data_IF_262370615428
#
_entry.id   IF_262370615428
#
_cell.length_a   1.000
_cell.length_b   1.000
_cell.length_c   1.000
_cell.angle_alpha   90.00
_cell.angle_beta   90.00
_cell.angle_gamma   90.00
#
_symmetry.space_group_name_H-M   'P 1'
#
loop_
_entity.id
_entity.type
_entity.pdbx_description
1 polymer ?
#
# COMPACT_ATOMS: atom_id res chain seq x y z
N UNK A 1 11.53 -22.06 8.30
CA UNK A 1 10.73 -20.90 8.26
C UNK A 1 8.84 -21.67 8.30
N UNK A 2 8.38 -21.52 9.57
CA UNK A 2 6.88 -21.64 9.04
C UNK A 2 6.06 -20.27 9.51
N UNK A 3 4.66 -20.42 9.40
CA UNK A 3 3.28 -19.50 9.51
C UNK A 3 3.64 -18.50 10.47
N UNK A 4 4.37 -19.33 11.96
CA UNK A 4 3.97 -18.84 12.95
C UNK A 4 5.60 -17.64 13.71
N UNK A 5 6.48 -18.13 12.22
CA UNK A 5 7.61 -17.23 12.76
C UNK A 5 7.05 -15.88 11.92
N UNK A 6 6.57 -15.89 11.25
CA UNK A 6 6.14 -14.78 10.06
C UNK A 6 4.92 -14.10 10.73
N UNK A 7 4.29 -14.19 11.83
CA UNK A 7 3.05 -13.77 12.66
C UNK A 7 3.93 -11.91 13.36
N UNK A 8 3.27 -11.44 12.99
CA UNK A 8 3.54 -10.31 13.77
C UNK A 8 3.72 -9.15 13.00
N UNK A 9 4.02 -7.24 12.92
CA UNK A 9 3.78 -6.69 12.72
C UNK A 9 5.67 -6.49 12.54
N UNK A 10 5.71 -5.74 11.26
CA UNK A 10 7.12 -5.65 10.64
C UNK A 10 7.19 -4.34 9.51
N UNK A 11 8.23 -3.20 10.21
CA UNK A 11 8.64 -2.08 9.74
C UNK A 11 9.26 -2.54 8.57
N UNK A 12 8.80 -1.88 7.37
CA UNK A 12 9.50 -1.17 5.98
C UNK A 12 11.13 -0.79 6.39
N UNK A 13 11.99 -1.56 6.05
CA UNK A 13 13.32 -0.50 5.38
C UNK A 13 13.90 -0.56 4.27
N UNK A 14 13.56 -1.47 3.44
CA UNK A 14 13.64 -0.79 2.04
C UNK A 14 12.86 -1.60 1.01
N UNK A 15 12.40 -0.80 0.14
CA UNK A 15 11.97 -1.07 -0.96
C UNK A 15 12.43 -1.33 -2.69
N UNK A 16 13.93 -1.80 -2.94
CA UNK A 16 14.49 -2.14 -4.50
C UNK A 16 13.64 -2.59 -5.04
N UNK A 17 13.88 -2.06 -6.32
CA UNK A 17 13.94 -2.57 -7.89
C UNK A 17 15.19 -3.57 -8.02
N UNK A 18 15.24 -4.57 -8.58
CA UNK A 18 16.71 -4.94 -9.05
C UNK A 18 16.48 -5.04 -10.46
N UNK A 19 17.75 -4.72 -10.98
CA UNK A 19 17.92 -4.41 -12.55
C UNK A 19 18.55 -6.15 -13.17
N UNK A 20 18.49 -5.72 -14.32
CA UNK A 20 18.77 -7.17 -15.32
C UNK A 20 20.56 -7.86 -14.74
N UNK A 21 21.30 -6.88 -14.51
CA UNK A 21 23.04 -6.19 -13.93
C UNK A 21 23.07 -7.26 -13.26
N UNK A 22 21.79 -7.31 -11.96
CA UNK A 22 21.80 -7.96 -10.48
C UNK A 22 22.06 -6.56 -9.56
N UNK A 23 21.86 -5.30 -10.11
CA UNK A 23 22.27 -3.94 -9.53
C UNK A 23 20.60 -4.11 -8.61
N UNK A 24 21.02 -3.18 -8.09
CA UNK A 24 19.59 -2.92 -6.67
C UNK A 24 19.22 -0.99 -6.98
N UNK A 25 18.61 -0.52 -7.02
CA UNK A 25 17.84 0.78 -7.31
C UNK A 25 16.78 1.19 -6.27
N UNK A 26 16.32 2.24 -5.67
CA UNK A 26 15.31 2.53 -4.87
C UNK A 26 13.96 2.48 -5.63
N UNK A 27 13.62 2.15 -4.98
CA UNK A 27 12.44 1.30 -6.13
C UNK A 27 10.96 2.82 -5.78
N UNK A 28 9.82 2.68 -6.28
CA UNK A 28 9.06 3.72 -6.70
C UNK A 28 8.93 4.65 -5.01
N UNK A 29 9.01 4.55 -4.17
CA UNK A 29 8.94 4.94 -2.72
C UNK A 29 9.98 5.63 -2.30
N UNK A 30 11.33 5.85 -3.39
CA UNK A 30 12.28 6.32 -2.84
C UNK A 30 13.06 5.68 -1.82
N UNK A 31 14.08 6.35 -1.40
CA UNK A 31 15.48 5.44 -0.91
C UNK A 31 15.12 5.66 1.25
N UNK A 32 13.90 6.31 1.53
CA UNK A 32 13.40 6.29 2.58
C UNK A 32 12.02 5.88 3.01
N UNK A 33 11.79 4.88 2.53
CA UNK A 33 10.31 4.42 2.52
C UNK A 33 9.99 3.90 3.98
N UNK A 34 8.83 4.69 4.22
CA UNK A 34 7.87 4.13 5.52
C UNK A 34 6.88 2.72 5.18
N UNK A 35 6.57 1.98 5.92
CA UNK A 35 5.51 1.30 5.96
C UNK A 35 5.36 0.81 7.25
N UNK A 36 4.29 -0.45 7.22
CA UNK A 36 3.70 -1.34 8.15
C UNK A 36 3.35 -2.63 7.31
N UNK A 37 3.92 -3.87 7.33
CA UNK A 37 3.07 -5.02 6.97
C UNK A 37 2.67 -6.08 8.35
N UNK A 38 1.80 -6.34 8.69
CA UNK A 38 0.68 -7.03 9.57
C UNK A 38 0.74 -8.16 8.98
N UNK A 39 0.77 -9.48 9.83
CA UNK A 39 0.38 -10.90 9.19
C UNK A 39 0.16 -11.18 10.66
N UNK A 40 -1.27 -11.65 10.65
CA UNK A 40 -2.07 -12.39 11.92
C UNK A 40 -2.00 -13.95 11.86
N UNK A 41 -1.75 -14.23 12.94
CA UNK A 41 -2.24 -15.98 13.42
C UNK A 41 -3.68 -16.67 12.44
N UNK A 42 -4.38 -15.99 12.28
CA UNK A 42 -5.93 -16.28 11.48
C UNK A 42 -5.53 -15.94 10.38
N UNK A 43 -4.57 -15.97 9.42
CA UNK A 43 -4.42 -15.56 7.98
C UNK A 43 -4.57 -14.43 7.25
N UNK A 44 -4.77 -13.37 8.33
CA UNK A 44 -5.14 -12.09 7.44
C UNK A 44 -3.60 -11.22 7.40
N UNK A 45 -3.86 -10.59 6.47
CA UNK A 45 -2.28 -9.74 5.76
C UNK A 45 -2.73 -8.13 5.50
N UNK A 46 -2.32 -7.15 6.31
CA UNK A 46 -2.49 -6.00 6.01
C UNK A 46 -0.71 -5.22 5.41
N UNK A 47 -1.58 -4.13 4.26
CA UNK A 47 -0.03 -3.55 4.15
C UNK A 47 0.11 -2.17 3.76
N UNK A 48 0.58 -1.15 4.07
CA UNK A 48 0.90 0.44 4.24
C UNK A 48 1.58 0.55 3.83
N UNK A 49 2.30 1.30 2.81
CA UNK A 49 3.37 2.09 2.19
C UNK A 49 3.15 3.16 1.57
N UNK A 50 4.62 4.28 2.04
CA UNK A 50 4.34 5.70 1.75
C UNK A 50 6.13 5.96 1.39
N UNK A 51 5.93 6.83 0.45
CA UNK A 51 7.08 7.41 0.69
C UNK A 51 7.27 8.62 1.51
N UNK A 52 8.56 8.76 2.14
CA UNK A 52 8.49 9.97 2.92
C UNK A 52 9.41 11.43 1.92
N UNK A 53 8.73 12.42 3.17
CA UNK A 53 8.91 13.28 2.62
C UNK A 53 7.98 14.46 2.08
N UNK A 54 8.34 16.00 0.81
CA UNK A 54 7.22 16.87 0.80
C UNK A 54 6.52 16.40 -0.33
N UNK A 55 6.66 15.02 -0.79
CA UNK A 55 5.32 14.54 -1.71
C UNK A 55 4.13 14.95 -1.41
N UNK A 56 2.99 14.80 -1.98
CA UNK A 56 1.55 14.44 -1.42
C UNK A 56 1.31 13.38 -1.31
N UNK A 57 0.97 12.94 -0.26
CA UNK A 57 0.40 11.43 0.49
C UNK A 57 0.13 10.17 -0.47
N UNK A 58 -1.15 10.87 -1.34
CA UNK A 58 -2.16 10.01 -1.77
C UNK A 58 -1.38 9.05 -3.04
N UNK A 59 -0.49 10.03 -3.94
CA UNK A 59 0.18 9.49 -4.87
C UNK A 59 1.36 8.81 -4.19
N UNK A 60 1.58 8.65 -3.26
CA UNK A 60 3.09 8.18 -2.79
C UNK A 60 2.74 6.46 -1.82
N UNK A 61 1.33 6.66 -2.12
CA UNK A 61 1.01 5.38 -0.49
C UNK A 61 0.20 4.37 -1.37
N UNK A 62 1.08 3.23 -1.07
CA UNK A 62 0.48 1.52 -1.27
C UNK A 62 -0.09 0.85 -0.22
N UNK A 63 -1.13 0.53 -0.22
CA UNK A 63 -1.77 0.06 0.62
C UNK A 63 -2.87 -1.00 0.10
N UNK A 64 -3.06 -2.27 0.56
CA UNK A 64 -3.71 -3.59 0.30
C UNK A 64 -4.26 -4.67 1.59
N UNK A 65 -4.80 -4.77 1.30
CA UNK A 65 -5.45 -5.99 2.80
C UNK A 65 -5.89 -7.11 2.27
N UNK A 66 -5.74 -8.55 3.16
CA UNK A 66 -6.66 -9.70 2.57
C UNK A 66 -5.80 -10.82 3.08
N UNK A 67 -5.58 -11.78 2.77
CA UNK A 67 -5.44 -13.39 3.34
C UNK A 67 -3.91 -13.38 2.84
N UNK A 68 -3.33 -14.19 3.61
CA UNK A 68 -1.65 -14.77 3.26
C UNK A 68 -1.70 -16.42 3.32
N UNK A 69 -0.94 -16.75 3.07
CA UNK A 69 -0.47 -18.13 3.47
C UNK A 69 0.82 -18.20 2.48
N UNK A 70 1.21 -19.24 3.35
CA UNK A 70 3.02 -19.64 3.58
C UNK A 70 3.15 -21.14 2.74
N UNK A 71 3.76 -21.37 1.67
CA UNK A 71 4.17 -22.63 1.24
C UNK A 71 5.87 -22.52 0.42
N UNK A 72 6.28 -23.76 1.95
CA UNK A 72 7.67 -23.34 1.59
C UNK A 72 8.69 -21.89 1.65
N UNK A 73 9.14 -21.77 0.95
CA UNK A 73 9.46 -20.10 0.33
C UNK A 73 8.75 -19.30 -0.01
N UNK A 74 7.44 -19.50 -0.49
CA UNK A 74 6.81 -19.14 -1.11
C UNK A 74 5.49 -18.28 -0.65
N UNK A 75 5.21 -17.26 0.47
CA UNK A 75 4.48 -16.15 0.54
C UNK A 75 3.23 -15.66 -0.39
N UNK A 76 2.09 -15.99 -0.25
CA UNK A 76 1.04 -15.55 -1.00
C UNK A 76 0.15 -14.45 -0.09
N UNK A 77 -0.40 -13.57 -0.78
CA UNK A 77 -1.18 -12.55 -0.43
C UNK A 77 -2.39 -12.61 -1.45
N UNK A 78 -3.60 -13.13 -0.62
CA UNK A 78 -4.53 -12.70 -1.48
C UNK A 78 -5.66 -11.27 -1.44
N UNK A 79 -5.40 -10.34 -2.15
CA UNK A 79 -5.54 -9.11 -2.19
C UNK A 79 -7.17 -9.21 -2.22
N UNK A 80 -8.26 -8.68 -1.13
CA UNK A 80 -9.10 -8.40 -0.88
C UNK A 80 -9.81 -6.65 -1.18
N UNK A 81 -8.62 -6.25 -0.63
CA UNK A 81 -9.03 -4.58 -0.19
C UNK A 81 -7.23 -3.89 -1.07
N UNK A 82 -7.77 -2.72 -1.77
CA UNK A 82 -6.52 -1.87 -2.07
C UNK A 82 -6.96 -0.12 -2.50
N UNK A 83 -6.31 0.17 -2.60
CA UNK A 83 -6.03 1.42 -2.94
C UNK A 83 -5.81 1.87 -4.85
N UNK A 84 -5.74 0.55 -5.34
CA UNK A 84 -5.11 0.33 -6.79
C UNK A 84 -5.68 -0.61 -7.15
N UNK A 85 -7.28 -0.14 -7.79
CA UNK A 85 -8.06 -1.03 -8.37
C UNK A 85 -7.57 -2.50 -9.19
N UNK A 86 -6.44 -2.41 -9.98
CA UNK A 86 -5.92 -3.99 -10.75
C UNK A 86 -5.48 -4.53 -9.46
N UNK A 87 -5.29 -4.81 -8.26
CA UNK A 87 -4.84 -5.19 -7.24
C UNK A 87 -5.84 -5.56 -7.17
N UNK A 88 -6.97 -5.78 -6.68
CA UNK A 88 -8.21 -6.32 -6.07
C UNK A 88 -8.47 -7.71 -6.62
N UNK A 89 -8.93 -8.58 -5.83
CA UNK A 89 -8.75 -9.74 -5.82
C UNK A 89 -7.38 -10.73 -6.66
N UNK A 90 -6.43 -10.42 -6.49
CA UNK A 90 -5.44 -10.62 -7.50
C UNK A 90 -4.66 -11.55 -6.09
N UNK A 91 -3.82 -12.66 -6.94
CA UNK A 91 -3.02 -13.00 -5.77
C UNK A 91 -1.52 -11.92 -6.03
N UNK A 92 -0.99 -11.79 -4.83
CA UNK A 92 0.68 -11.46 -4.84
C UNK A 92 1.58 -12.50 -4.27
N UNK A 93 2.33 -13.14 -4.83
CA UNK A 93 3.43 -14.38 -5.07
C UNK A 93 4.54 -13.64 -4.53
N UNK A 94 5.67 -13.95 -3.75
CA UNK A 94 6.40 -13.50 -2.84
C UNK A 94 7.61 -15.06 -2.66
N UNK A 95 8.48 -15.00 -3.29
CA UNK A 95 9.51 -15.54 -2.62
C UNK A 95 9.68 -14.74 -1.16
N UNK A 96 10.12 -15.88 0.01
CA UNK A 96 9.99 -15.29 1.33
C UNK A 96 11.30 -15.51 1.80
N UNK A 97 12.24 -14.92 2.26
CA UNK A 97 13.02 -15.53 3.62
C UNK A 97 13.05 -14.71 4.77
N UNK A 98 13.47 -15.48 6.06
CA UNK A 98 13.12 -14.89 7.42
C UNK A 98 14.81 -14.94 8.00
N UNK A 99 15.55 -14.29 8.50
CA UNK A 99 16.90 -13.91 9.05
C UNK A 99 16.82 -13.10 10.87
N UNK A 100 16.55 -13.99 11.39
CA UNK A 100 16.03 -13.74 12.75
C UNK A 100 14.91 -12.54 12.65
N UNK A 101 15.03 -11.43 12.71
CA UNK A 101 14.31 -10.26 12.79
C UNK A 101 13.91 -9.74 11.60
N UNK A 102 14.52 -10.16 10.63
CA UNK A 102 14.45 -9.57 8.90
C UNK A 102 13.84 -10.28 8.13
N UNK A 103 12.31 -9.88 7.64
CA UNK A 103 11.98 -10.84 6.69
C UNK A 103 12.14 -10.33 5.47
N UNK A 104 12.55 -10.64 4.66
CA UNK A 104 12.55 -10.27 2.94
C UNK A 104 11.26 -11.26 2.10
N UNK A 105 10.96 -10.04 0.99
CA UNK A 105 9.53 -10.48 0.15
C UNK A 105 10.40 -10.38 -1.17
N UNK A 106 10.48 -11.29 -1.87
CA UNK A 106 11.40 -10.91 -3.28
C UNK A 106 10.13 -11.61 -4.56
N UNK A 107 10.00 -10.47 -5.13
CA UNK A 107 9.06 -11.16 -6.46
C UNK A 107 8.51 -10.07 -7.30
N UNK A 108 7.78 -10.30 -8.58
CA UNK A 108 7.95 -9.55 -9.41
C UNK A 108 6.33 -8.75 -9.66
N UNK A 109 6.20 -7.29 -9.41
CA UNK A 109 4.81 -6.70 -10.00
C UNK A 109 3.75 -7.33 -10.66
N UNK A 110 2.85 -7.70 -10.47
CA UNK A 110 2.08 -8.00 -11.88
C UNK A 110 1.79 -6.97 -12.57
N UNK A 111 2.44 -7.26 -14.14
CA UNK A 111 2.00 -6.13 -15.17
C UNK A 111 1.10 -6.43 -16.39
N UNK A 112 0.36 -5.71 -16.23
CA UNK A 112 -1.34 -6.23 -16.90
C UNK A 112 -0.25 -5.90 -18.63
N UNK A 113 0.46 -5.57 -19.13
CA UNK A 113 0.84 -5.74 -20.32
C UNK A 113 2.04 -5.88 -21.01
N UNK A 114 2.74 -7.34 -21.33
CA UNK A 114 3.89 -7.36 -21.90
C UNK A 114 5.11 -7.21 -21.55
N UNK A 115 5.42 -6.58 -20.77
CA UNK A 115 6.88 -6.33 -20.38
C UNK A 115 7.03 -7.16 -19.05
N UNK A 116 8.57 -7.71 -18.91
CA UNK A 116 9.02 -8.17 -17.36
C UNK A 116 8.83 -7.11 -16.55
N UNK A 117 8.22 -7.34 -15.63
CA UNK A 117 8.38 -6.21 -14.45
C UNK A 117 9.85 -6.40 -13.82
N UNK A 118 10.68 -5.64 -13.28
CA UNK A 118 11.41 -5.38 -12.75
C UNK A 118 10.93 -6.00 -11.34
N UNK A 119 11.84 -6.94 -10.71
CA UNK A 119 11.95 -7.74 -9.42
C UNK A 119 12.20 -6.77 -8.77
N UNK A 120 10.89 -7.06 -7.09
CA UNK A 120 11.49 -6.16 -6.53
C UNK A 120 11.63 -7.16 -5.13
N UNK A 121 12.46 -6.32 -4.43
CA UNK A 121 12.82 -6.87 -3.03
C UNK A 121 12.50 -5.51 -2.11
N UNK A 122 11.26 -6.38 -0.98
CA UNK A 122 10.98 -5.46 0.39
C UNK A 122 11.61 -5.94 1.24
N UNK A 123 12.55 -5.28 2.25
CA UNK A 123 13.30 -6.18 3.17
C UNK A 123 12.18 -5.14 4.30
N UNK A 124 11.99 -5.93 5.54
CA UNK A 124 10.74 -5.37 6.25
C UNK A 124 11.89 -6.36 8.14
N UNK A 125 11.67 -5.60 8.86
CA UNK A 125 12.07 -5.47 10.34
C UNK A 125 11.17 -5.99 11.00
N UNK A 126 11.59 -6.56 12.09
CA UNK A 126 10.19 -7.30 13.13
C UNK A 126 9.93 -5.77 13.76
N UNK A 127 8.74 -5.06 13.63
CA UNK A 127 8.28 -4.30 14.82
C UNK A 127 8.77 -4.31 16.12
N UNK A 128 9.41 -3.42 16.70
CA UNK A 128 9.73 -3.50 18.02
C UNK A 128 8.27 -2.81 18.90
N UNK A 129 7.64 -3.59 20.37
CA UNK A 129 6.34 -2.56 20.81
C UNK A 129 7.05 -0.69 21.55
N UNK A 130 8.78 -0.84 20.95
CA UNK A 130 9.34 0.34 21.58
C UNK A 130 8.20 1.20 20.67
N UNK A 131 8.09 2.49 22.02
CA UNK A 131 6.86 3.37 21.67
C UNK A 131 6.99 3.97 20.69
N UNK A 132 5.38 4.64 20.36
CA UNK A 132 5.69 6.11 19.80
C UNK A 132 6.29 7.08 20.68
N UNK A 133 7.36 7.22 20.84
CA UNK A 133 7.99 7.90 21.24
C UNK A 133 9.54 8.48 20.69
N UNK A 134 9.36 9.32 20.35
CA UNK A 134 10.70 9.54 18.85
C UNK A 134 10.70 10.33 17.84
N UNK A 135 9.80 10.13 16.65
CA UNK A 135 9.28 11.01 15.68
C UNK A 135 8.28 12.19 16.05
N UNK A 136 8.55 12.86 16.88
CA UNK A 136 8.14 14.28 16.89
C UNK A 136 7.89 14.59 14.79
N UNK A 137 6.73 14.54 14.52
CA UNK A 137 6.35 15.71 13.41
C UNK A 137 6.63 16.77 14.30
N UNK A 138 7.67 17.37 13.46
CA UNK A 138 8.35 18.89 13.31
C UNK A 138 7.09 19.73 13.34
N UNK A 139 6.02 19.91 14.04
CA UNK A 139 4.75 20.89 14.10
C UNK A 139 5.19 22.58 14.60
N UNK A 140 5.41 22.84 13.78
CA UNK A 140 5.42 24.62 14.52
C UNK A 140 4.61 24.77 15.27
N UNK A 141 4.74 25.35 17.18
CA UNK A 141 4.13 25.59 17.76
C UNK A 141 4.47 27.01 18.34
N UNK A 142 4.63 28.16 17.73
CA UNK A 142 4.36 29.51 18.85
C UNK A 142 3.06 30.52 18.14
N UNK A 143 2.15 29.38 19.10
CA UNK A 143 0.57 29.94 18.84
C UNK A 143 0.71 31.66 19.39
N UNK A 144 -0.08 32.42 18.63
CA UNK A 144 -0.21 33.80 19.78
C UNK A 144 -2.15 33.31 19.45
N UNK A 145 -2.57 33.29 20.93
CA UNK A 145 -3.77 33.11 20.49
C UNK A 145 -4.89 34.16 19.85
N UNK A 146 -6.09 34.24 19.49
CA UNK A 146 -7.44 35.18 19.39
C UNK A 146 -8.31 34.42 19.50
N UNK A 147 -9.35 34.32 20.70
CA UNK A 147 -10.65 33.66 21.15
C UNK A 147 -11.59 34.76 20.24
N UNK A 148 -12.75 34.41 19.49
CA UNK A 148 -13.62 34.34 19.14
C UNK A 148 -14.98 33.37 18.80
N UNK A 149 -15.57 32.89 19.57
CA UNK A 149 -17.07 32.89 18.86
C UNK A 149 -17.61 33.09 17.72
N UNK A 150 -18.07 32.15 16.99
CA UNK A 150 -19.68 32.36 16.41
C UNK A 150 -20.02 31.03 15.97
N UNK A 151 -21.38 31.01 16.79
CA UNK A 151 -21.59 29.32 16.22
C UNK A 151 -23.02 29.81 15.59
N UNK A 152 -22.88 29.91 13.83
CA UNK A 152 -24.39 29.98 12.81
C UNK A 152 -24.46 29.17 11.79
N UNK A 153 -25.57 28.67 11.33
CA UNK A 153 -25.92 28.29 9.93
C UNK A 153 -25.64 27.16 9.29
N UNK A 154 -26.01 25.89 9.90
CA UNK A 154 -25.85 25.14 8.89
C UNK A 154 -27.14 25.35 7.38
N UNK A 155 -26.37 26.32 6.72
CA UNK A 155 -27.96 26.26 5.85
C UNK A 155 -27.36 25.47 4.51
N UNK A 156 -28.93 24.46 4.38
CA UNK A 156 -28.84 23.87 3.30
C UNK A 156 -29.55 24.31 1.97
N UNK A 157 -28.65 24.68 1.01
CA UNK A 157 -28.95 25.13 -0.28
C UNK A 157 -29.02 23.74 -1.04
N UNK A 158 -29.84 22.99 -1.46
CA UNK A 158 -30.21 22.04 -2.91
C UNK A 158 -29.63 23.27 -3.96
N UNK A 159 -29.06 22.61 -4.60
CA UNK A 159 -29.68 22.85 -6.37
C UNK A 159 -29.60 21.61 -7.49
N UNK A 160 -30.75 21.68 -7.02
CA UNK A 160 -31.09 20.92 -8.55
C UNK A 160 -30.98 21.43 -9.90
N UNK A 161 -30.36 20.21 -10.37
CA UNK A 161 -29.91 20.46 -12.21
C UNK A 161 -30.20 19.18 -12.88
N UNK A 162 -31.30 19.06 -13.19
CA UNK A 162 -32.53 18.32 -14.05
C UNK A 162 -32.13 18.45 -15.58
N UNK A 163 -31.61 17.24 -16.10
CA UNK A 163 -31.93 17.15 -17.82
C UNK A 163 -30.91 17.84 -18.83
N UNK A 164 -30.14 16.79 -19.73
CA UNK A 164 -30.80 16.70 -21.43
C UNK A 164 -30.09 15.46 -21.34
N UNK A 165 -31.04 14.61 -21.27
CA UNK A 165 -30.76 13.25 -21.94
C UNK A 165 -31.28 13.17 -23.36
N UNK A 166 -30.49 12.93 -24.21
CA UNK A 166 -31.25 12.23 -25.42
C UNK A 166 -29.75 11.31 -26.59
N UNK A 167 -30.48 10.14 -26.71
CA UNK A 167 -30.25 9.85 -27.74
C UNK A 167 -28.59 8.67 -27.87
N UNK A 168 -28.83 7.64 -27.42
CA UNK A 168 -28.24 6.42 -28.92
C UNK A 168 -28.39 5.27 -28.06
N UNK A 169 -29.16 4.39 -28.40
CA UNK A 169 -29.52 2.76 -28.66
C UNK A 169 -29.81 2.73 -29.68
N UNK A 170 -28.71 1.83 -30.46
CA UNK A 170 -28.67 1.14 -31.40
C UNK A 170 -27.62 0.70 -32.22
N UNK A 171 -27.16 -0.17 -31.71
CA UNK A 171 -26.76 -1.52 -33.19
C UNK A 171 -26.29 -2.84 -32.42
N UNK A 172 -27.17 -3.81 -32.17
CA UNK A 172 -26.30 -4.75 -32.59
C UNK A 172 -27.50 -5.50 -33.77
N UNK A 173 -26.53 -6.11 -34.43
CA UNK A 173 -26.67 -7.03 -35.89
C UNK A 173 -25.88 -6.58 -36.80
N UNK A 174 -24.62 -7.33 -37.25
CA UNK A 174 -24.55 -8.01 -37.90
C UNK A 174 -23.62 -8.74 -38.11
N UNK A 175 -24.06 -10.18 -38.32
CA UNK A 175 -23.32 -11.34 -38.38
C UNK A 175 -23.33 -11.85 -39.96
N UNK A 176 -21.90 -11.36 -40.65
CA UNK A 176 -21.59 -12.25 -41.54
C UNK A 176 -20.15 -12.04 -41.58
#
# INVERSE_FOLDING_TARGET
MTPEEVVGVWRLASYTEVGEDGGTVAGPLGEAPAGLLIYTADGHVAVSMMKTGEAPALETYMGYSGQWRLAGDRMTHRVQVSAHPRMAGTEQIRRVTLDGETLSLRGTAVTPVGGRAPERVLTWRRARPDGIAGDRIAGDSTGSGSTASDNSGFDSTESDSTASDETAEQQEKETH
#
